data_IF_264961436173
#
_entry.id   IF_264961436173
#
_cell.length_a   1.000
_cell.length_b   1.000
_cell.length_c   1.000
_cell.angle_alpha   90.00
_cell.angle_beta   90.00
_cell.angle_gamma   90.00
#
_symmetry.space_group_name_H-M   'P 1'
#
loop_
_entity.id
_entity.type
_entity.pdbx_description
1 polymer ?
#
# COMPACT_ATOMS: atom_id res chain seq x y z
N UNK A 1 -11.44 6.57 -15.74
CA UNK A 1 -11.87 4.97 -16.05
C UNK A 1 -13.29 5.28 -16.19
N UNK A 2 -13.31 3.93 -17.64
CA UNK A 2 -15.20 4.09 -18.09
C UNK A 2 -16.01 3.51 -16.97
N UNK A 3 -15.85 2.61 -15.84
CA UNK A 3 -16.73 2.06 -15.25
C UNK A 3 -15.96 1.88 -13.98
N UNK A 4 -16.77 0.79 -12.64
CA UNK A 4 -16.33 -0.31 -11.97
C UNK A 4 -15.47 -1.37 -12.69
N UNK A 5 -14.30 -2.10 -11.91
CA UNK A 5 -13.49 -3.15 -12.65
C UNK A 5 -12.28 -3.23 -11.72
N UNK A 6 -11.68 -3.87 -12.09
CA UNK A 6 -10.29 -4.26 -12.56
C UNK A 6 -9.75 -3.60 -13.53
N UNK A 7 -8.48 -3.07 -13.33
CA UNK A 7 -7.66 -2.38 -14.14
C UNK A 7 -6.32 -2.49 -13.71
N UNK A 8 -5.52 -2.51 -15.26
CA UNK A 8 -4.40 -3.39 -14.88
C UNK A 8 -3.13 -1.53 -15.65
N UNK A 9 -2.75 -1.13 -14.48
CA UNK A 9 -2.03 0.25 -14.68
C UNK A 9 -0.18 -0.41 -15.05
N UNK A 10 -0.03 0.08 -16.23
CA UNK A 10 1.34 0.03 -16.26
C UNK A 10 2.40 1.15 -16.06
N UNK A 11 3.22 1.18 -15.17
CA UNK A 11 4.33 2.16 -14.35
C UNK A 11 5.69 0.84 -14.68
N UNK A 12 6.68 2.28 -14.39
CA UNK A 12 7.51 1.56 -13.56
C UNK A 12 7.76 1.19 -12.77
N UNK A 13 8.83 -0.30 -11.96
CA UNK A 13 8.44 -0.77 -11.02
C UNK A 13 9.30 -0.34 -9.93
N UNK A 14 9.50 1.10 -9.81
CA UNK A 14 10.21 1.83 -8.95
C UNK A 14 9.24 1.96 -7.56
N UNK A 15 9.16 1.91 -6.14
CA UNK A 15 8.09 1.68 -5.28
C UNK A 15 7.70 3.82 -5.51
N UNK A 16 8.60 4.28 -5.33
CA UNK A 16 8.18 6.29 -5.24
C UNK A 16 7.31 6.58 -6.27
N UNK A 17 8.03 6.41 -7.65
CA UNK A 17 7.58 5.94 -8.91
C UNK A 17 6.25 5.71 -9.46
N UNK A 18 6.18 4.37 -8.94
CA UNK A 18 4.82 3.28 -9.47
C UNK A 18 3.97 4.02 -9.02
N UNK A 19 3.88 4.61 -7.86
CA UNK A 19 2.73 4.85 -6.78
C UNK A 19 2.22 6.11 -7.05
N UNK A 20 3.07 6.93 -7.56
CA UNK A 20 2.48 8.32 -8.25
C UNK A 20 1.48 8.48 -9.15
N UNK A 21 1.59 6.90 -9.73
CA UNK A 21 0.35 6.81 -10.76
C UNK A 21 -0.87 6.42 -10.67
N UNK A 22 -0.97 5.53 -9.34
CA UNK A 22 -2.15 5.17 -8.56
C UNK A 22 -3.27 6.22 -8.52
N UNK A 23 -2.85 7.61 -7.60
CA UNK A 23 -3.90 8.80 -7.57
C UNK A 23 -3.98 9.07 -8.55
N UNK A 24 -2.65 9.55 -9.44
CA UNK A 24 -3.21 9.98 -11.29
C UNK A 24 -3.81 9.40 -11.68
N UNK A 25 -4.22 7.74 -11.91
CA UNK A 25 -5.49 7.39 -12.19
C UNK A 25 -6.77 7.38 -11.88
N UNK A 26 -6.67 7.84 -10.74
CA UNK A 26 -7.77 8.25 -9.66
C UNK A 26 -8.24 7.59 -8.62
N UNK A 27 -6.91 6.51 -8.28
CA UNK A 27 -7.35 5.57 -6.88
C UNK A 27 -7.18 6.43 -5.99
N UNK A 28 -8.08 6.18 -4.43
CA UNK A 28 -7.85 6.89 -3.85
C UNK A 28 -7.44 6.28 -2.35
N UNK A 29 -6.76 5.21 -2.76
CA UNK A 29 -6.05 4.65 -1.29
C UNK A 29 -5.03 3.54 -1.86
N UNK A 30 -3.91 3.13 -1.48
CA UNK A 30 -2.92 2.14 -1.69
C UNK A 30 -3.13 1.32 -1.07
N UNK A 31 -2.88 -0.03 -1.25
CA UNK A 31 -2.59 -1.12 -0.44
C UNK A 31 -1.00 -1.74 -1.19
N UNK A 32 -0.16 -1.28 -0.12
CA UNK A 32 1.36 -1.91 -0.25
C UNK A 32 1.54 -3.06 0.56
N UNK A 33 2.34 -3.83 -0.19
CA UNK A 33 2.88 -5.13 0.29
C UNK A 33 4.43 -4.99 0.70
N UNK A 34 4.59 -5.33 1.42
CA UNK A 34 6.42 -4.94 1.92
C UNK A 34 6.57 -6.44 2.42
N UNK A 35 7.99 -7.30 2.32
CA UNK A 35 8.80 -8.02 2.93
C UNK A 35 10.06 -7.36 3.63
N UNK A 36 10.36 -6.43 3.33
CA UNK A 36 11.78 -5.43 4.06
C UNK A 36 11.20 -4.29 4.41
N UNK A 37 10.30 -3.85 4.83
CA UNK A 37 9.35 -2.81 5.78
C UNK A 37 9.78 -1.59 4.95
N UNK A 38 9.57 -0.81 3.70
CA UNK A 38 10.20 0.53 3.24
C UNK A 38 9.20 1.31 4.03
N UNK A 39 10.05 2.65 4.44
CA UNK A 39 8.78 3.56 5.44
C UNK A 39 8.38 4.33 4.38
N UNK A 40 7.21 4.48 3.83
CA UNK A 40 7.05 5.19 2.63
C UNK A 40 5.41 5.40 2.36
N UNK A 41 4.96 7.05 1.93
CA UNK A 41 3.59 7.02 2.16
C UNK A 41 3.40 8.44 0.51
N UNK A 42 2.21 8.74 0.52
CA UNK A 42 2.14 9.25 -0.67
C UNK A 42 0.79 10.77 -0.26
N UNK A 43 1.57 11.49 -0.75
CA UNK A 43 0.63 12.98 -0.47
C UNK A 43 -0.57 13.21 -0.76
N UNK A 44 -1.38 11.88 -1.74
CA UNK A 44 -2.54 12.56 -2.10
C UNK A 44 -3.18 11.56 -1.78
N UNK A 45 -2.96 9.71 -1.82
CA UNK A 45 -3.80 8.72 -1.21
C UNK A 45 -3.08 8.36 0.35
N UNK A 46 -4.08 7.61 1.40
CA UNK A 46 -3.48 6.75 2.42
C UNK A 46 -2.76 5.86 1.54
N UNK A 47 -1.92 5.15 2.43
CA UNK A 47 -1.06 4.27 1.52
C UNK A 47 -0.79 3.14 3.12
N UNK A 48 -1.43 1.87 2.68
CA UNK A 48 -1.73 0.73 3.72
C UNK A 48 -0.74 -0.16 3.47
N UNK A 49 0.23 -0.34 4.23
CA UNK A 49 1.27 -0.93 4.68
C UNK A 49 1.29 -2.47 4.98
N UNK A 50 1.23 -3.38 4.22
CA UNK A 50 1.21 -5.17 4.44
C UNK A 50 1.82 -5.73 4.59
N UNK A 51 2.48 -5.72 5.86
CA UNK A 51 3.66 -6.99 5.91
C UNK A 51 3.43 -8.60 5.21
N UNK A 52 4.46 -9.16 4.57
CA UNK A 52 4.42 -10.12 4.35
C UNK A 52 4.85 -11.25 5.22
N UNK A 53 5.32 -10.64 6.78
CA UNK A 53 5.77 -11.92 7.56
C UNK A 53 5.45 -11.30 9.36
N UNK A 54 4.79 -11.42 9.64
CA UNK A 54 5.04 -11.12 11.38
C UNK A 54 6.26 -10.90 12.02
N UNK A 55 7.11 -11.40 11.85
CA UNK A 55 7.96 -10.75 12.19
C UNK A 55 8.40 -9.38 11.60
N UNK A 56 8.58 -8.84 10.78
CA UNK A 56 8.43 -7.76 10.19
C UNK A 56 7.59 -6.56 10.98
N UNK A 57 6.34 -7.12 11.04
CA UNK A 57 5.29 -6.39 11.32
C UNK A 57 5.37 -6.05 13.00
N UNK A 58 6.20 -7.02 13.80
CA UNK A 58 6.70 -6.84 15.24
C UNK A 58 7.69 -6.00 15.38
N UNK A 59 8.81 -5.93 14.31
CA UNK A 59 9.85 -4.80 14.74
C UNK A 59 9.85 -3.74 13.85
N UNK A 60 8.60 -3.72 13.25
CA UNK A 60 8.31 -1.76 12.58
C UNK A 60 7.00 -1.73 12.50
N UNK A 61 6.46 -1.79 13.95
CA UNK A 61 4.84 -1.28 14.36
C UNK A 61 4.58 0.08 13.97
N UNK A 62 5.40 1.08 14.34
CA UNK A 62 5.00 2.39 13.65
C UNK A 62 5.00 2.62 11.79
N UNK A 63 5.74 1.71 11.02
CA UNK A 63 5.72 1.67 9.73
C UNK A 63 4.15 0.32 9.13
N UNK A 64 4.07 -0.56 9.56
CA UNK A 64 3.31 -1.60 8.93
C UNK A 64 1.95 -1.22 9.62
N UNK A 65 0.42 -1.83 8.88
CA UNK A 65 -0.64 -1.03 9.08
C UNK A 65 -1.07 -2.80 9.14
N UNK A 66 -0.89 -3.35 9.01
CA UNK A 66 -1.41 -4.57 8.54
C UNK A 66 -0.35 -6.16 8.55
N UNK A 67 -0.48 -7.18 9.40
CA UNK A 67 0.31 -8.11 9.13
C UNK A 67 -1.04 -8.86 8.54
N UNK A 68 -0.10 -9.65 7.39
CA UNK A 68 -0.55 -11.12 6.16
C UNK A 68 0.50 -12.48 6.93
N UNK A 69 1.13 -12.39 7.85
CA UNK A 69 2.50 -13.09 7.90
C UNK A 69 1.24 -14.61 8.49
N UNK A 70 0.12 -14.34 9.41
CA UNK A 70 -0.68 -15.53 9.81
C UNK A 70 -1.01 -16.66 8.54
N UNK A 71 -1.02 -16.31 7.39
CA UNK A 71 -1.25 -17.28 6.65
C UNK A 71 -0.12 -18.40 6.56
N UNK A 72 1.18 -18.07 6.44
CA UNK A 72 2.06 -18.81 5.99
C UNK A 72 2.44 -19.49 7.81
N UNK A 73 2.19 -18.60 9.07
CA UNK A 73 2.03 -19.46 9.97
C UNK A 73 1.17 -20.19 10.30
N UNK A 74 0.01 -20.46 9.41
CA UNK A 74 -0.90 -21.33 9.67
C UNK A 74 -2.00 -20.60 10.38
N UNK A 75 -1.68 -19.33 11.15
CA UNK A 75 -3.13 -19.11 12.29
C UNK A 75 -3.80 -18.70 11.66
N UNK A 76 -4.52 -18.24 10.09
CA UNK A 76 -5.83 -17.76 9.53
C UNK A 76 -5.21 -18.02 8.17
N UNK A 77 -6.68 -18.51 7.50
CA UNK A 77 -6.65 -19.07 6.02
C UNK A 77 -6.91 -17.50 5.59
N UNK A 78 -6.10 -17.75 3.88
CA UNK A 78 -6.19 -16.92 2.77
C UNK A 78 -7.73 -16.21 3.09
N UNK A 79 -8.93 -16.45 3.12
CA UNK A 79 -10.44 -15.79 3.10
C UNK A 79 -10.26 -15.07 4.63
N UNK A 80 -9.95 -15.74 5.54
CA UNK A 80 -10.18 -14.69 6.74
C UNK A 80 -9.36 -13.61 6.84
N UNK A 81 -8.22 -13.44 6.21
CA UNK A 81 -6.84 -12.94 6.23
C UNK A 81 -7.31 -12.08 5.25
N UNK A 82 -8.14 -12.24 4.00
CA UNK A 82 -8.63 -11.61 3.06
C UNK A 82 -10.08 -10.65 3.34
N UNK A 83 -10.64 -10.68 4.32
CA UNK A 83 -12.04 -10.49 5.10
C UNK A 83 -11.33 -9.54 5.92
N UNK A 84 -10.28 -9.42 6.96
CA UNK A 84 -9.36 -8.55 8.05
C UNK A 84 -8.93 -7.46 7.24
N UNK A 85 -8.48 -7.52 5.81
CA UNK A 85 -7.84 -6.76 5.03
C UNK A 85 -9.02 -5.98 4.49
N UNK A 86 -9.77 -6.56 4.00
CA UNK A 86 -10.99 -5.54 3.21
C UNK A 86 -11.68 -4.76 4.54
N UNK A 87 -11.35 -5.31 5.85
CA UNK A 87 -12.02 -4.67 6.95
C UNK A 87 -11.47 -3.29 7.20
N UNK A 88 -9.84 -3.58 6.88
CA UNK A 88 -8.88 -2.74 7.21
C UNK A 88 -9.43 -1.53 6.24
N UNK A 89 -9.25 -1.64 4.48
CA UNK A 89 -9.56 -1.03 3.78
C UNK A 89 -10.79 -0.08 4.22
N UNK A 90 -11.48 -0.82 3.85
CA UNK A 90 -13.05 0.48 4.74
C UNK A 90 -12.60 1.20 5.91
N UNK A 91 -12.06 0.67 6.90
CA UNK A 91 -11.34 1.67 7.50
C UNK A 91 -10.82 2.93 7.49
N UNK A 92 -9.63 2.37 6.34
CA UNK A 92 -9.09 3.98 6.21
C UNK A 92 -10.02 4.67 5.16
N UNK A 93 -10.97 4.39 4.29
CA UNK A 93 -11.43 4.73 3.40
C UNK A 93 -12.44 5.76 4.30
N UNK A 94 -12.98 5.48 5.71
CA UNK A 94 -13.62 5.94 6.36
C UNK A 94 -12.75 6.70 7.41
N UNK A 95 -11.72 7.07 7.27
CA UNK A 95 -10.82 7.93 7.62
C UNK A 95 -9.89 7.60 8.76
N UNK A 96 -9.47 6.35 8.95
CA UNK A 96 -8.81 5.53 9.70
C UNK A 96 -7.09 5.92 9.15
N UNK A 97 -6.65 6.86 10.25
CA UNK A 97 -5.41 7.45 9.34
C UNK A 97 -4.01 6.03 9.12
N UNK A 98 -3.51 5.50 8.38
CA UNK A 98 -2.68 4.97 8.07
C UNK A 98 -0.92 5.20 8.61
N UNK A 99 -0.23 4.68 9.02
CA UNK A 99 0.67 4.53 9.49
C UNK A 99 1.71 5.68 9.16
N UNK A 100 2.06 5.68 7.57
CA UNK A 100 2.28 6.94 6.68
C UNK A 100 2.40 8.41 6.84
N UNK A 101 0.43 8.38 6.79
CA UNK A 101 0.17 9.60 7.46
C UNK A 101 0.49 9.76 8.70
N UNK A 102 0.78 9.54 9.65
CA UNK A 102 0.54 9.63 11.17
C UNK A 102 1.83 10.20 11.13
N UNK A 103 3.29 9.67 10.03
CA UNK A 103 4.43 10.05 10.72
C UNK A 103 5.15 11.32 9.72
N UNK A 104 3.94 11.52 8.47
CA UNK A 104 4.07 12.70 7.50
C UNK A 104 5.23 12.29 6.13
N UNK A 105 5.36 10.58 5.99
CA UNK A 105 5.53 10.50 4.86
C UNK A 105 4.55 10.68 3.52
N UNK A 106 5.79 11.62 2.81
CA UNK A 106 4.81 12.09 1.62
C UNK A 106 5.38 12.17 0.21
N UNK A 107 6.61 11.25 0.35
CA UNK A 107 7.68 11.14 -0.73
C UNK A 107 6.85 10.13 -1.97
N UNK A 108 6.88 11.55 -2.91
CA UNK A 108 6.65 11.28 -4.62
C UNK A 108 7.64 11.67 -5.44
N UNK A 109 7.58 11.21 -6.43
CA UNK A 109 8.25 11.07 -7.86
C UNK A 109 7.50 10.86 -9.54
N UNK A 110 7.21 12.04 -9.83
CA UNK A 110 6.99 11.50 -10.96
C UNK A 110 8.15 10.82 -12.02
N UNK A 111 7.53 10.28 -12.65
CA UNK A 111 8.38 9.34 -13.76
C UNK A 111 8.48 10.14 -15.02
N UNK A 112 9.71 10.44 -15.35
CA UNK A 112 10.15 10.91 -16.68
C UNK A 112 11.08 9.84 -17.38
N UNK A 113 9.95 10.29 -18.85
CA UNK A 113 11.00 9.27 -19.76
C UNK A 113 11.65 10.04 -20.19
N UNK A 114 13.47 9.89 -19.74
CA UNK A 114 14.49 10.59 -20.76
C UNK A 114 14.58 9.88 -22.18
N UNK A 115 14.06 10.79 -23.06
CA UNK A 115 14.43 11.00 -24.84
C UNK A 115 15.42 11.60 -24.76
N UNK A 116 16.51 10.76 -25.46
CA UNK A 116 17.39 11.79 -25.71
C UNK A 116 17.54 12.02 -27.26
N UNK A 117 16.64 13.59 -27.21
CA UNK A 117 16.84 13.70 -28.98
C UNK A 117 18.20 14.60 -29.66
#
# INVERSE_FOLDING_TARGET
MPGSGVYVLDTPGYDVVSTAAYPASGATLICFTTGLGTPWGNPIAPVIKISSNTELAARMPDVIDFDAGGIIEGRETLAECGARLLAKVLAVASGERTRSEENGHDESAFWQRQVNL
#
